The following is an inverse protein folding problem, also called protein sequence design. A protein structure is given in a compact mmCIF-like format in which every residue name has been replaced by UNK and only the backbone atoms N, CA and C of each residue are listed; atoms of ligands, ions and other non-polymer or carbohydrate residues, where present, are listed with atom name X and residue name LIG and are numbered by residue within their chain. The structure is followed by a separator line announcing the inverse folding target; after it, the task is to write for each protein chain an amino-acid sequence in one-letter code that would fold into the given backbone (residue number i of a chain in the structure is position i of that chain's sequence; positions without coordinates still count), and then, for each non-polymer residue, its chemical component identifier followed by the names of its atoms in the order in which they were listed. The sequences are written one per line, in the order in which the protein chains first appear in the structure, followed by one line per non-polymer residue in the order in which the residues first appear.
data_IF_179589546901
#
_entry.id   IF_179589546901
#
_cell.length_a   1.000
_cell.length_b   1.000
_cell.length_c   1.000
_cell.angle_alpha   90.00
_cell.angle_beta   90.00
_cell.angle_gamma   90.00
#
_symmetry.space_group_name_H-M   'P 1'
#
loop_
_entity.id
_entity.type
_entity.pdbx_description
1 polymer ?
#
# COMPACT_ATOMS: atom_id res chain seq x y z
N UNK A 1 -13.26 4.37 2.47
CA UNK A 1 -12.23 3.21 2.41
C UNK A 1 -10.93 2.91 3.17
N UNK A 2 -10.66 4.15 4.58
CA UNK A 2 -9.87 3.85 5.16
C UNK A 2 -10.48 2.27 6.10
N UNK A 3 -12.30 2.17 6.49
CA UNK A 3 -12.86 1.20 7.19
C UNK A 3 -12.50 -0.25 7.29
N UNK A 4 -11.58 -0.69 6.15
CA UNK A 4 -11.15 -2.10 6.28
C UNK A 4 -9.89 -2.47 6.71
N UNK A 5 -9.14 -1.39 6.74
CA UNK A 5 -7.99 -1.40 7.56
C UNK A 5 -7.83 -1.38 8.88
N UNK A 6 -9.34 -1.10 9.17
CA UNK A 6 -8.50 -1.15 10.68
C UNK A 6 -10.02 -2.02 11.43
N UNK A 7 -10.27 -3.10 10.43
CA UNK A 7 -11.24 -4.67 10.67
C UNK A 7 -10.37 -4.81 12.00
N UNK A 8 -10.61 -5.78 13.13
CA UNK A 8 -9.32 -6.41 13.60
C UNK A 8 -10.07 -7.86 13.61
N UNK A 9 -9.03 -8.58 13.37
CA UNK A 9 -9.18 -10.27 13.01
C UNK A 9 -10.35 -10.60 13.71
N UNK A 10 -11.46 -11.12 13.03
CA UNK A 10 -12.40 -12.20 13.69
C UNK A 10 -13.95 -11.22 13.68
N UNK A 11 -14.01 -9.86 13.24
CA UNK A 11 -15.04 -8.88 13.97
C UNK A 11 -15.90 -9.17 12.74
N UNK A 12 -15.66 -8.83 11.30
CA UNK A 12 -16.03 -9.05 10.08
C UNK A 12 -15.88 -9.86 9.51
N UNK A 13 -16.26 -11.17 9.10
CA UNK A 13 -16.37 -12.08 8.19
C UNK A 13 -16.60 -12.12 6.68
N UNK A 14 -16.59 -12.77 5.38
CA UNK A 14 -16.81 -12.77 4.40
C UNK A 14 -18.79 -13.19 4.34
N UNK A 15 -18.96 -13.85 5.19
CA UNK A 15 -20.33 -14.00 5.76
C UNK A 15 -21.34 -13.14 5.77
N UNK A 16 -20.57 -12.15 6.14
CA UNK A 16 -21.41 -10.93 6.63
C UNK A 16 -21.86 -9.61 5.44
N UNK A 17 -22.87 -9.38 5.20
CA UNK A 17 -23.91 -9.10 4.21
C UNK A 17 -23.09 -7.44 3.71
N UNK A 18 -22.70 -7.24 5.04
CA UNK A 18 -22.07 -5.29 5.16
C UNK A 18 -20.78 -5.72 4.08
N UNK A 19 -19.93 -6.86 4.56
CA UNK A 19 -18.57 -7.39 3.94
C UNK A 19 -18.74 -7.36 2.40
N UNK A 20 -19.63 -8.28 2.09
CA UNK A 20 -20.24 -8.66 0.88
C UNK A 20 -20.89 -7.00 -0.45
N UNK A 21 -21.30 -6.32 0.41
CA UNK A 21 -21.51 -4.68 -0.34
C UNK A 21 -20.02 -4.08 -0.13
N UNK A 22 -19.43 -4.34 0.51
CA UNK A 22 -18.09 -3.56 0.49
C UNK A 22 -17.44 -4.01 -0.37
N UNK A 23 -17.04 -5.29 -0.62
CA UNK A 23 -16.31 -5.95 -1.92
C UNK A 23 -17.08 -5.68 -2.96
N UNK A 24 -18.12 -5.91 -3.23
CA UNK A 24 -18.52 -5.29 -4.11
C UNK A 24 -18.52 -3.72 -5.02
N UNK A 25 -19.01 -2.90 -3.62
CA UNK A 25 -18.33 -1.80 -4.22
C UNK A 25 -16.85 -1.37 -4.26
N UNK A 26 -15.89 -2.21 -3.47
CA UNK A 26 -14.44 -1.89 -4.00
C UNK A 26 -14.04 -2.77 -5.38
N UNK A 27 -14.67 -3.66 -5.60
CA UNK A 27 -14.42 -4.37 -7.52
C UNK A 27 -14.96 -3.22 -8.34
N UNK A 28 -16.28 -2.84 -7.89
CA UNK A 28 -16.76 -1.45 -9.33
C UNK A 28 -15.91 -0.40 -9.27
N UNK A 29 -15.14 0.61 -7.74
CA UNK A 29 -14.49 1.36 -7.85
C UNK A 29 -12.64 1.02 -8.51
N UNK A 30 -12.65 -0.14 -9.04
CA UNK A 30 -11.58 -0.65 -9.28
C UNK A 30 -10.56 0.24 -10.51
N UNK A 31 -9.57 0.98 -10.71
CA UNK A 31 -9.29 1.45 -12.00
C UNK A 31 -8.89 0.11 -13.06
N UNK A 32 -9.09 0.61 -14.08
CA UNK A 32 -8.70 -0.21 -15.66
C UNK A 32 -7.55 -0.92 -15.61
N UNK A 33 -6.66 -0.68 -14.88
CA UNK A 33 -5.06 -0.54 -14.07
C UNK A 33 -5.29 -1.58 -13.28
N UNK A 34 -5.94 -1.92 -12.07
CA UNK A 34 -6.01 -2.56 -11.48
C UNK A 34 -5.87 -1.48 -10.12
N UNK A 35 -5.42 -0.62 -9.97
CA UNK A 35 -5.39 0.51 -8.51
C UNK A 35 -6.66 1.02 -8.25
N UNK A 36 -6.53 1.03 -6.77
CA UNK A 36 -7.19 2.07 -6.24
C UNK A 36 -7.64 3.31 -6.10
N UNK A 37 -7.83 4.51 -6.29
CA UNK A 37 -7.79 5.98 -5.67
C UNK A 37 -7.90 5.70 -3.79
N UNK A 38 -6.35 7.01 -3.50
CA UNK A 38 -6.15 7.49 -2.90
C UNK A 38 -6.79 8.61 -2.17
N UNK A 39 -8.36 8.52 -1.36
CA UNK A 39 -8.86 9.49 -0.73
C UNK A 39 -7.74 10.41 0.19
N UNK A 40 -7.00 9.91 0.94
CA UNK A 40 -6.64 10.16 2.43
C UNK A 40 -5.45 10.52 2.50
N UNK A 41 -3.86 9.49 1.44
CA UNK A 41 -3.29 9.36 1.10
C UNK A 41 -2.53 9.61 -0.35
N UNK A 42 -1.90 10.33 -0.36
CA UNK A 42 -0.91 10.50 -1.97
C UNK A 42 -0.14 8.80 -3.02
N UNK A 43 -0.97 7.75 -4.04
CA UNK A 43 -2.23 8.19 -4.09
C UNK A 43 -2.91 7.01 -4.83
N UNK A 44 -2.58 6.86 -6.13
CA UNK A 44 -2.88 4.86 -6.21
C UNK A 44 -2.39 4.40 -5.47
N UNK A 45 -1.06 4.30 -4.91
CA UNK A 45 0.02 3.43 -4.29
C UNK A 45 -0.97 3.12 -3.01
N UNK A 46 -0.68 4.24 -2.60
CA UNK A 46 -1.50 4.04 -0.67
C UNK A 46 -3.33 3.26 -1.14
N UNK A 47 -4.16 3.68 -1.82
CA UNK A 47 -5.28 3.64 -2.32
C UNK A 47 -5.23 2.03 -2.60
N UNK A 48 -4.50 1.60 -3.24
CA UNK A 48 -4.04 -0.17 -3.56
C UNK A 48 -4.05 -1.07 -2.39
N UNK A 49 -2.97 -0.13 -1.69
CA UNK A 49 -2.33 -0.94 -0.29
C UNK A 49 -3.25 -1.49 0.89
N UNK A 50 -3.84 -0.42 0.70
CA UNK A 50 -4.92 -0.32 1.68
C UNK A 50 -6.13 -1.64 1.26
N UNK A 51 -6.57 -1.23 0.26
CA UNK A 51 -7.77 -2.00 -0.01
C UNK A 51 -6.57 -3.54 -0.31
N UNK A 52 -5.60 -3.99 -0.86
CA UNK A 52 -5.33 -5.19 -0.45
C UNK A 52 -5.67 -5.88 0.69
N UNK A 53 -4.78 -4.95 1.69
CA UNK A 53 -4.60 -5.28 3.30
C UNK A 53 -5.90 -5.34 3.68
N UNK A 54 -7.51 -5.06 3.29
CA UNK A 54 -8.38 -5.29 3.42
C UNK A 54 -8.83 -5.86 3.71
N UNK A 55 -8.80 -6.61 2.15
CA UNK A 55 -8.78 -7.92 1.18
C UNK A 55 -8.55 -9.12 1.89
N UNK A 56 -7.31 -9.17 2.34
CA UNK A 56 -7.01 -9.75 3.08
C UNK A 56 -6.73 -10.11 4.56
N UNK A 57 -7.21 -8.79 5.35
CA UNK A 57 -7.90 -9.14 6.65
C UNK A 57 -9.26 -9.55 7.14
N UNK A 58 -10.40 -9.04 5.62
CA UNK A 58 -11.62 -10.27 5.96
C UNK A 58 -11.19 -11.76 5.52
N UNK A 59 -10.00 -12.20 5.38
CA UNK A 59 -10.30 -13.37 4.30
C UNK A 59 -10.61 -13.55 2.92
N UNK A 60 -11.08 -12.82 2.00
CA UNK A 60 -11.02 -12.64 0.46
C UNK A 60 -10.13 -13.51 -0.26
N UNK A 61 -10.55 -14.70 -1.11
CA UNK A 61 -8.94 -15.09 -2.09
C UNK A 61 -8.48 -14.57 -2.41
N UNK A 62 -6.60 -13.84 -1.87
CA UNK A 62 -6.33 -13.13 -2.49
C UNK A 62 -5.56 -13.84 -4.29
N UNK A 63 -5.69 -14.58 -4.78
CA UNK A 63 -5.72 -15.14 -5.51
C UNK A 63 -6.59 -14.59 -6.93
N UNK A 64 -8.03 -14.11 -6.64
CA UNK A 64 -9.06 -13.23 -7.02
C UNK A 64 -8.61 -12.73 -8.45
N UNK A 65 -9.03 -12.96 -9.47
CA UNK A 65 -8.21 -11.95 -10.78
C UNK A 65 -8.38 -10.34 -10.52
N UNK A 66 -9.12 -9.57 -9.43
CA UNK A 66 -9.18 -7.85 -9.26
C UNK A 66 -8.11 -7.79 -8.27
N UNK A 67 -7.67 -9.17 -7.55
CA UNK A 67 -6.53 -8.81 -6.71
C UNK A 67 -5.29 -9.31 -7.58
N UNK A 68 -4.87 -9.70 -8.15
CA UNK A 68 -3.97 -10.32 -8.80
C UNK A 68 -3.35 -9.49 -9.77
N UNK A 69 -4.10 -8.27 -10.59
CA UNK A 69 -4.37 -7.22 -11.17
C UNK A 69 -4.24 -6.20 -10.72
N UNK A 70 -4.20 -6.01 -9.42
CA UNK A 70 -3.71 -4.92 -8.39
C UNK A 70 -2.60 -5.29 -8.08
N UNK A 71 -1.93 -6.16 -7.47
CA UNK A 71 -0.36 -7.04 -7.15
C UNK A 71 0.22 -6.45 -8.14
N UNK A 72 -0.44 -6.91 -9.79
CA UNK A 72 0.11 -6.47 -10.76
C UNK A 72 0.87 -5.28 -10.92
N UNK A 73 -0.15 -4.19 -10.99
CA UNK A 73 0.13 -2.86 -10.80
C UNK A 73 1.14 -2.41 -10.41
N UNK A 74 0.59 -2.82 -8.82
CA UNK A 74 1.99 -2.45 -7.71
C UNK A 74 3.50 -2.30 -7.90
N UNK A 75 3.12 -4.05 -8.44
CA UNK A 75 4.58 -4.49 -9.41
C UNK A 75 5.21 -3.71 -10.20
N UNK A 76 4.41 -3.00 -11.12
CA UNK A 76 4.58 -2.33 -12.47
C UNK A 76 5.36 -0.87 -12.15
N UNK A 77 4.71 -0.33 -10.62
CA UNK A 77 5.48 0.82 -10.46
C UNK A 77 6.59 0.32 -9.64
N UNK A 78 7.21 -0.27 -9.45
CA UNK A 78 8.74 -0.44 -8.79
C UNK A 78 9.55 0.39 -9.61
N UNK A 79 10.39 1.25 -8.60
CA UNK A 79 11.92 1.74 -8.95
C UNK A 79 12.63 1.11 -9.25
N UNK A 80 13.73 1.48 -9.80
CA UNK A 80 14.82 0.69 -10.09
C UNK A 80 16.25 0.66 -8.89
N UNK A 81 15.53 1.82 -7.50
CA UNK A 81 16.43 1.75 -6.15
C UNK A 81 15.23 0.08 -5.22
N UNK A 82 14.19 0.04 -5.73
CA UNK A 82 13.45 -0.91 -4.76
C UNK A 82 12.52 -0.26 -4.57
N UNK A 83 12.05 0.86 -4.34
CA UNK A 83 11.02 1.49 -3.52
C UNK A 83 10.00 2.09 -4.45
N UNK A 84 9.14 2.52 -3.77
CA UNK A 84 7.63 3.30 -4.73
C UNK A 84 7.69 4.77 -4.47
N UNK A 85 7.13 5.87 -5.23
CA UNK A 85 6.92 6.42 -5.39
C UNK A 85 5.87 7.94 -6.21
N UNK A 86 4.81 8.29 -5.71
CA UNK A 86 3.85 9.07 -6.06
C UNK A 86 3.32 10.36 -5.75
N UNK A 87 3.65 11.40 -6.93
CA UNK A 87 2.85 12.96 -6.31
C UNK A 87 1.96 12.89 -5.76
N UNK A 88 1.60 14.28 -5.38
CA UNK A 88 0.00 14.68 -5.69
C UNK A 88 -0.47 15.19 -7.19
N UNK A 89 0.53 15.20 -7.75
CA UNK A 89 -0.10 15.38 -9.63
C UNK A 89 -1.00 13.98 -10.00
N UNK A 90 -0.28 13.12 -9.69
CA UNK A 90 -1.46 11.98 -9.84
C UNK A 90 -2.93 12.24 -9.67
N UNK A 91 -3.64 13.29 -9.19
CA UNK A 91 -4.50 13.27 -8.59
C UNK A 91 -5.06 14.26 -10.02
N UNK A 92 -4.46 15.02 -10.88
CA UNK A 92 -4.58 15.54 -12.05
C UNK A 92 -4.60 15.08 -13.00
N UNK A 93 -3.38 14.25 -13.44
CA UNK A 93 -2.68 13.21 -14.39
C UNK A 93 -2.52 11.70 -13.76
N UNK A 94 -3.80 10.78 -14.31
CA UNK A 94 -3.70 9.89 -14.38
C UNK A 94 -2.51 8.84 -14.97
N UNK A 95 -1.81 9.70 -15.32
CA UNK A 95 -0.39 8.84 -16.41
C UNK A 95 0.62 8.90 -15.00
N UNK A 96 0.99 9.65 -14.05
CA UNK A 96 1.31 9.58 -13.38
C UNK A 96 1.40 9.36 -12.53
N UNK A 97 0.34 8.16 -12.24
CA UNK A 97 0.31 7.33 -10.96
C UNK A 97 1.08 5.93 -10.97
N UNK A 98 1.66 6.04 -9.59
CA UNK A 98 2.46 5.41 -8.88
C UNK A 98 4.04 5.76 -9.46
N UNK A 99 4.21 7.10 -10.69
CA UNK A 99 5.48 7.37 -10.58
C UNK A 99 5.87 8.69 -9.69
N UNK A 100 6.73 8.10 -8.95
CA UNK A 100 7.71 9.23 -8.53
C UNK A 100 8.88 8.72 -8.31
N UNK A 101 10.07 9.60 -7.58
CA UNK A 101 11.29 9.22 -6.61
C UNK A 101 10.56 8.36 -5.41
N UNK A 102 11.14 7.05 -5.31
CA UNK A 102 10.82 6.54 -4.11
C UNK A 102 11.09 7.39 -2.43
N UNK A 103 9.77 7.14 -1.47
CA UNK A 103 9.76 7.16 -0.57
C UNK A 103 9.56 6.03 0.26
N UNK A 104 10.09 6.93 2.00
CA UNK A 104 9.98 5.63 2.63
C UNK A 104 8.51 4.93 3.51
N UNK A 105 7.50 6.24 3.29
CA UNK A 105 6.13 6.12 3.43
C UNK A 105 5.34 4.91 2.51
N UNK A 106 5.66 5.46 1.20
CA UNK A 106 5.24 4.76 0.10
C UNK A 106 5.70 3.85 -0.59
N UNK A 107 6.73 3.57 -0.34
CA UNK A 107 7.29 1.76 -0.15
C UNK A 107 6.99 0.87 0.93
N UNK A 108 6.70 1.48 2.20
CA UNK A 108 6.45 0.58 3.01
C UNK A 108 4.61 0.03 2.81
N UNK A 109 4.07 0.87 2.20
CA UNK A 109 2.62 0.58 1.51
C UNK A 109 2.45 -0.41 0.82
N UNK A 110 3.77 -0.02 -0.36
CA UNK A 110 3.91 -1.06 -1.47
C UNK A 110 3.69 -2.41 -1.12
N UNK A 111 4.76 -2.65 -0.33
CA UNK A 111 5.44 -3.50 0.43
C UNK A 111 4.43 -4.80 1.50
N UNK A 112 3.24 -3.64 2.40
CA UNK A 112 2.48 -4.39 3.07
C UNK A 112 1.70 -4.90 2.35
N UNK A 113 1.12 -4.23 1.15
CA UNK A 113 0.23 -4.83 -0.36
C UNK A 113 0.85 -5.64 -0.67
N UNK A 114 1.82 -6.26 -0.98
CA UNK A 114 2.84 -7.03 -1.73
C UNK A 114 2.52 -8.03 -0.81
N UNK A 115 3.06 -8.00 0.52
CA UNK A 115 2.86 -9.23 1.79
C UNK A 115 1.55 -9.83 2.00
N UNK A 116 0.55 -8.53 1.96
CA UNK A 116 -0.46 -9.46 2.15
C UNK A 116 -1.70 -9.92 0.59
N UNK A 117 -0.85 -9.41 -0.28
CA UNK A 117 -1.29 -10.85 -1.73
C UNK A 117 -0.66 -11.88 -1.70
N UNK A 118 0.44 -11.88 -0.71
CA UNK A 118 0.95 -13.54 -0.51
C UNK A 118 2.53 -12.98 -1.43
N UNK A 119 3.13 -11.70 -1.71
CA UNK A 119 3.96 -12.05 -2.58
C UNK A 119 5.31 -11.38 -1.74
N UNK A 120 5.36 -12.54 0.03
CA UNK A 120 6.40 -12.14 0.45
C UNK A 120 7.26 -12.77 0.09
N UNK A 121 8.02 -13.33 -0.84
CA UNK A 121 8.96 -14.03 -0.89
C UNK A 121 9.40 -13.80 -2.60
N UNK A 122 8.86 -12.41 -2.94
CA UNK A 122 9.13 -12.09 -4.77
C UNK A 122 10.25 -11.19 -4.42
N UNK A 123 10.86 -10.97 -5.26
CA UNK A 123 12.17 -10.12 -5.47
C UNK A 123 11.87 -8.89 -5.27
N UNK A 124 10.46 -8.48 -5.74
CA UNK A 124 9.84 -6.77 -5.80
C UNK A 124 9.93 -6.81 -3.44
N UNK A 125 9.68 -7.33 -3.23
CA UNK A 125 8.97 -7.39 -1.52
C UNK A 125 10.78 -7.35 -1.28
N UNK A 126 11.73 -8.19 -1.45
CA UNK A 126 13.07 -8.23 -1.02
C UNK A 126 13.63 -6.79 -1.22
N UNK A 127 13.55 -6.51 -2.93
CA UNK A 127 13.94 -5.30 -3.46
C UNK A 127 13.66 -4.00 -2.04
N UNK A 128 12.21 -4.01 -1.90
CA UNK A 128 11.38 -3.15 -1.20
C UNK A 128 12.07 -3.26 0.06
N UNK A 129 12.42 -3.98 0.95
CA UNK A 129 12.77 -4.00 2.14
C UNK A 129 14.26 -3.48 2.43
N UNK A 130 15.32 -3.93 1.02
CA UNK A 130 16.84 -3.63 1.20
C UNK A 130 16.60 -1.96 0.83
N UNK A 131 15.80 -1.96 -0.07
CA UNK A 131 15.36 0.02 -0.08
C UNK A 131 15.25 0.88 1.45
N UNK A 132 13.98 0.20 1.95
CA UNK A 132 13.69 0.78 3.99
C UNK A 132 15.31 0.40 4.48
N UNK A 133 16.06 -0.63 4.56
CA UNK A 133 17.07 -0.82 5.32
C UNK A 133 17.70 0.19 4.89
N UNK A 134 18.42 0.08 3.60
CA UNK A 134 19.40 1.38 2.67
C UNK A 134 19.39 2.65 3.15
N UNK A 135 17.92 3.10 3.33
CA UNK A 135 17.69 4.55 3.27
C UNK A 135 17.53 4.92 4.84
N UNK A 136 17.30 4.01 5.78
CA UNK A 136 17.88 4.19 7.27
C UNK A 136 18.82 4.82 7.82
N UNK A 137 18.77 5.90 8.28
CA UNK A 137 20.05 7.15 8.50
C UNK A 137 20.62 6.16 10.21
N UNK A 138 21.36 6.57 10.42
CA UNK A 138 22.19 6.07 11.64
C UNK A 138 21.76 6.59 13.23
N UNK A 139 20.57 7.39 12.77
CA UNK A 139 19.94 7.42 14.16
C UNK A 139 18.82 6.78 14.00
N UNK A 140 18.36 5.91 12.90
CA UNK A 140 17.53 5.01 13.07
C UNK A 140 15.90 5.65 11.93
N UNK A 141 16.42 6.63 12.32
CA UNK A 141 15.08 7.64 11.14
C UNK A 141 15.15 7.44 9.80
N UNK A 142 14.05 7.84 9.15
CA UNK A 142 14.09 8.02 7.44
C UNK A 142 13.53 9.05 7.23
N UNK A 143 14.25 9.57 5.64
CA UNK A 143 13.83 10.97 5.47
C UNK A 143 13.27 11.22 4.72
N UNK A 144 11.55 11.81 4.26
CA UNK A 144 11.11 11.84 3.61
C UNK A 144 10.54 13.88 2.93
N UNK A 145 10.83 14.40 2.08
CA UNK A 145 10.28 15.27 1.69
C UNK A 145 8.99 15.58 0.72
N UNK A 146 8.19 14.42 0.36
CA UNK A 146 7.38 14.48 -0.37
C UNK A 146 6.45 14.50 0.43
N UNK A 147 5.41 15.05 0.08
CA UNK A 147 3.58 15.29 0.56
C UNK A 147 2.97 13.67 0.34
N UNK A 148 3.00 13.13 1.20
CA UNK A 148 2.26 12.11 1.07
C UNK A 148 0.83 11.29 1.54
N UNK A 149 0.54 12.64 2.63
CA UNK A 149 -0.78 12.52 3.14
C UNK A 149 -1.64 13.95 2.04
N UNK A 150 -3.19 13.57 1.41
CA UNK A 150 -4.23 14.28 0.96
C UNK A 150 -4.98 14.75 2.24
N UNK A 151 -5.79 15.32 2.17
CA UNK A 151 -6.77 16.50 2.53
C UNK A 151 -8.02 16.52 2.05
N UNK A 152 -7.67 17.06 0.81
CA UNK A 152 -8.71 17.54 -0.23
C UNK A 152 -7.83 17.31 -1.66
N UNK A 153 -8.25 16.24 -2.26
CA UNK A 153 -7.69 16.15 -3.92
C UNK A 153 -7.29 17.26 -4.68
N UNK A 154 -6.02 17.52 -5.49
CA UNK A 154 -6.48 18.78 -5.93
C UNK A 154 -6.33 20.34 -5.31
N UNK A 155 -6.38 20.41 -4.39
CA UNK A 155 -6.53 21.68 -3.74
C UNK A 155 -5.50 22.06 -2.20
N UNK A 156 -5.51 20.48 -1.37
CA UNK A 156 -4.77 20.35 -0.40
C UNK A 156 -4.27 19.05 0.38
N UNK A 157 -3.01 19.48 0.21
CA UNK A 157 -1.97 18.47 0.78
C UNK A 157 -1.06 18.37 2.09
N UNK A 158 -1.28 17.19 2.98
CA UNK A 158 -0.72 17.47 4.14
C UNK A 158 0.44 16.14 3.75
N UNK A 159 1.89 17.31 4.89
CA UNK A 159 2.89 16.31 5.22
C UNK A 159 2.44 15.45 6.73
N UNK A 160 2.25 14.28 6.87
CA UNK A 160 2.57 13.77 8.51
C UNK A 160 3.86 13.18 8.50
N UNK A 161 4.87 13.92 9.55
CA UNK A 161 6.00 13.76 10.35
C UNK A 161 6.32 12.81 10.50
N UNK A 162 5.15 11.94 11.48
CA UNK A 162 5.36 10.26 11.66
C UNK A 162 5.88 9.42 10.42
N UNK A 163 4.88 9.79 9.11
CA UNK A 163 4.58 8.58 8.23
C UNK A 163 6.12 8.00 7.59
N UNK A 164 7.26 8.72 7.87
CA UNK A 164 8.43 8.27 7.70
C UNK A 164 8.97 7.32 8.30
N UNK A 165 8.24 7.22 9.54
CA UNK A 165 8.95 6.18 10.23
C UNK A 165 8.03 5.22 10.53
N UNK A 166 7.13 5.68 10.90
CA UNK A 166 6.08 4.43 11.17
C UNK A 166 5.37 3.36 10.36
N UNK A 167 5.77 3.70 8.97
CA UNK A 167 5.26 2.73 7.91
C UNK A 167 6.29 1.91 7.49
N UNK A 168 7.60 2.80 7.27
CA UNK A 168 8.75 1.46 7.29
C UNK A 168 8.81 0.45 8.38
N UNK A 169 8.81 1.23 9.54
CA UNK A 169 8.95 0.19 11.39
C UNK A 169 7.58 -1.22 10.72
N UNK A 170 6.36 -0.60 10.64
CA UNK A 170 5.48 -0.77 10.24
C UNK A 170 5.76 -2.63 9.55
N UNK A 171 6.17 -1.91 8.20
CA UNK A 171 6.74 -2.85 7.01
C UNK A 171 7.39 -4.10 7.37
N UNK A 172 8.23 -3.29 8.11
CA UNK A 172 9.72 -4.16 8.60
C UNK A 172 9.48 -5.82 9.30
N UNK A 173 8.56 -5.00 10.25
CA UNK A 173 8.04 -6.05 11.24
C UNK A 173 7.84 -6.87 10.84
N UNK A 174 6.11 -6.37 10.03
CA UNK A 174 5.48 -7.53 9.20
C UNK A 174 6.55 -8.69 7.98
N UNK A 175 7.47 -7.86 7.15
CA UNK A 175 8.50 -8.48 6.75
C UNK A 175 9.29 -10.00 7.65
N UNK A 176 9.60 -9.42 8.87
CA UNK A 176 10.25 -10.40 10.11
C UNK A 176 9.25 -11.67 10.33
N UNK A 177 8.00 -11.06 10.65
CA UNK A 177 7.22 -12.20 10.68
C UNK A 177 6.62 -12.95 10.09
N UNK A 178 6.20 -12.57 8.26
CA UNK A 178 6.10 -13.67 7.57
C UNK A 178 7.57 -14.19 7.24
N UNK A 179 9.17 -14.08 7.27
CA UNK A 179 10.09 -14.99 6.98
C UNK A 179 10.47 -16.11 8.09
N UNK A 180 9.67 -15.62 9.27
CA UNK A 180 9.65 -16.71 10.50
C UNK A 180 8.49 -17.49 9.93
N UNK A 181 7.37 -17.86 9.23
CA UNK A 181 6.45 -18.32 9.04
C UNK A 181 5.31 -18.01 9.19
N UNK A 182 5.20 -16.68 9.94
CA UNK A 182 3.81 -16.05 10.54
C UNK A 182 3.10 -15.49 9.59
N UNK A 183 1.93 -15.43 10.03
CA UNK A 183 1.20 -14.23 9.17
C UNK A 183 1.57 -13.12 8.81
N UNK A 184 1.51 -12.07 8.22
CA UNK A 184 1.92 -10.43 8.31
C UNK A 184 1.41 -9.83 9.37
#
# INVERSE_FOLDING_TARGET
LEMLAVVAPGEFQLSHPVVGRAIAYLKREQCPDGSWYGRWGCNYVYGTWQVLRGLYKIGEDMTESYVRKATTWLLSCQNDDGGWGEKPDSYDDPQLKGKASSTPSQTAWALMGLLAAGESHSTSARRATEYLIGTQLPDGSWHEDEWTGTGFPKVFYLKYGLYEHNWPMMALAQVSRSLRGLKP
#
